data_IF_863457112208
#
_entry.id   IF_863457112208
#
_cell.length_a   1.000
_cell.length_b   1.000
_cell.length_c   1.000
_cell.angle_alpha   90.00
_cell.angle_beta   90.00
_cell.angle_gamma   90.00
#
_symmetry.space_group_name_H-M   'P 1'
#
loop_
_entity.id
_entity.type
_entity.pdbx_description
1 polymer ?
#
# COMPACT_ATOMS: atom_id res chain seq x y z
N UNK A 1 32.15 -6.44 -16.07
CA UNK A 1 30.88 -6.76 -15.55
C UNK A 1 30.47 -7.92 -15.06
N UNK A 2 30.66 -7.82 -13.42
CA UNK A 2 30.14 -9.20 -12.64
C UNK A 2 28.58 -9.84 -12.95
N UNK A 3 28.36 -10.69 -13.36
CA UNK A 3 26.90 -11.09 -13.22
C UNK A 3 26.86 -10.91 -11.79
N UNK A 4 26.12 -10.33 -11.16
CA UNK A 4 25.47 -10.50 -9.84
C UNK A 4 24.43 -11.28 -9.91
N UNK A 5 24.65 -12.44 -9.02
CA UNK A 5 23.81 -13.34 -8.69
C UNK A 5 22.59 -13.45 -7.67
N UNK A 6 21.94 -13.16 -8.29
CA UNK A 6 20.24 -12.99 -7.52
C UNK A 6 20.01 -13.86 -6.60
N UNK A 7 20.12 -14.04 -5.61
CA UNK A 7 19.75 -15.28 -4.99
C UNK A 7 18.75 -14.50 -3.48
N UNK A 8 17.57 -15.75 -3.09
CA UNK A 8 16.93 -15.95 -2.49
C UNK A 8 15.67 -14.24 -2.70
N UNK A 9 15.23 -14.06 -3.94
CA UNK A 9 14.27 -12.78 -4.17
C UNK A 9 13.23 -13.22 -3.62
N UNK A 10 12.77 -11.96 -2.31
CA UNK A 10 11.06 -11.83 -2.67
C UNK A 10 10.45 -10.96 -3.39
N UNK A 11 9.62 -10.78 -4.43
CA UNK A 11 9.20 -9.91 -5.41
C UNK A 11 8.04 -10.69 -6.17
N UNK A 12 7.31 -9.63 -6.71
CA UNK A 12 6.24 -10.18 -7.91
C UNK A 12 7.68 -9.83 -9.24
N UNK A 13 6.66 -10.96 -9.86
CA UNK A 13 7.62 -10.92 -11.43
C UNK A 13 6.49 -10.53 -12.76
N UNK A 14 5.40 -10.23 -12.08
CA UNK A 14 4.72 -9.74 -13.02
C UNK A 14 3.90 -8.30 -12.07
N UNK A 15 2.94 -7.52 -13.21
CA UNK A 15 2.15 -6.09 -12.76
C UNK A 15 0.20 -7.30 -12.33
N UNK A 16 0.26 -7.25 -11.31
CA UNK A 16 -0.79 -7.52 -10.88
C UNK A 16 -2.29 -6.83 -11.44
N UNK A 17 -2.41 -5.50 -12.20
CA UNK A 17 -3.50 -4.85 -12.40
C UNK A 17 -4.26 -4.88 -11.01
N UNK A 18 -3.86 -4.56 -9.76
CA UNK A 18 -4.58 -4.04 -8.61
C UNK A 18 -5.76 -3.20 -8.90
N UNK A 19 -6.50 -3.28 -8.22
CA UNK A 19 -8.02 -2.80 -8.24
C UNK A 19 -8.47 -2.51 -6.14
N UNK A 20 -8.84 -1.79 -6.14
CA UNK A 20 -9.66 -1.27 -4.78
C UNK A 20 -10.85 -1.25 -5.05
N UNK A 21 -12.06 -2.23 -4.49
CA UNK A 21 -12.80 -2.51 -4.69
C UNK A 21 -13.74 -1.03 -3.53
N UNK A 22 -14.24 0.05 -4.30
CA UNK A 22 -14.62 1.09 -3.75
C UNK A 22 -15.39 1.47 -2.48
N UNK A 23 -16.65 0.13 -1.60
CA UNK A 23 -17.16 -0.15 -0.91
C UNK A 23 -17.12 -1.02 0.04
N UNK A 24 -16.31 -1.93 -0.19
CA UNK A 24 -15.91 -3.15 0.31
C UNK A 24 -14.85 -3.77 1.24
N UNK A 25 -13.99 -2.76 1.38
CA UNK A 25 -12.43 -2.77 1.66
C UNK A 25 -11.75 -4.09 1.35
N UNK A 26 -11.83 -4.16 -0.33
CA UNK A 26 -11.80 -5.73 -0.91
C UNK A 26 -10.33 -4.89 -2.00
N UNK A 27 -10.01 -5.86 -2.32
CA UNK A 27 -8.75 -5.86 -3.25
C UNK A 27 -9.19 -6.86 -4.41
N UNK A 28 -8.83 -6.13 -5.78
CA UNK A 28 -9.43 -7.12 -6.99
C UNK A 28 -8.02 -7.26 -8.12
N UNK A 29 -7.67 -8.22 -9.14
CA UNK A 29 -6.72 -8.03 -9.63
C UNK A 29 -6.82 -8.59 -10.97
N UNK A 30 -6.81 -8.16 -12.31
CA UNK A 30 -7.53 -8.61 -13.15
C UNK A 30 -6.32 -9.62 -13.73
N UNK A 31 -4.90 -9.49 -13.59
CA UNK A 31 -3.83 -10.49 -14.06
C UNK A 31 -3.85 -11.47 -12.47
N UNK A 32 -3.16 -12.82 -13.40
CA UNK A 32 -2.77 -13.87 -12.50
C UNK A 32 -1.63 -13.19 -11.16
N UNK A 33 -1.51 -13.00 -10.29
CA UNK A 33 -0.49 -13.14 -9.67
C UNK A 33 0.75 -13.76 -9.49
N UNK A 34 1.54 -13.22 -9.69
CA UNK A 34 3.39 -14.43 -10.01
C UNK A 34 4.11 -13.86 -9.11
N UNK A 35 4.68 -14.50 -8.32
CA UNK A 35 5.22 -13.93 -7.40
C UNK A 35 6.64 -14.96 -6.75
N UNK A 36 8.14 -14.64 -5.96
CA UNK A 36 8.26 -15.35 -5.50
C UNK A 36 8.77 -14.95 -4.24
N UNK A 37 9.15 -16.00 -3.14
CA UNK A 37 9.60 -15.75 -1.28
C UNK A 37 11.01 -16.44 -1.46
N UNK A 38 12.02 -16.04 -0.71
CA UNK A 38 13.24 -16.60 -1.01
C UNK A 38 13.68 -17.56 -2.17
N UNK A 39 13.22 -16.69 -3.40
CA UNK A 39 13.52 -17.76 -4.76
C UNK A 39 12.52 -18.70 -4.77
N UNK A 40 11.69 -18.92 -3.98
CA UNK A 40 10.81 -20.08 -4.64
C UNK A 40 9.65 -19.57 -5.34
N UNK A 41 9.02 -19.92 -6.58
CA UNK A 41 7.83 -19.01 -7.13
C UNK A 41 6.85 -20.14 -6.97
N UNK A 42 5.53 -18.83 -7.06
CA UNK A 42 4.14 -19.10 -6.07
C UNK A 42 3.29 -18.62 -7.14
N UNK A 43 2.14 -19.12 -7.88
CA UNK A 43 1.30 -18.14 -8.33
C UNK A 43 -0.01 -18.59 -7.79
N UNK A 44 -1.11 -17.78 -8.15
CA UNK A 44 -2.41 -17.47 -7.50
C UNK A 44 -3.11 -16.78 -8.92
N UNK A 45 -4.22 -17.39 -9.18
CA UNK A 45 -5.51 -16.64 -10.13
C UNK A 45 -5.53 -15.44 -9.98
N UNK A 46 -6.53 -14.47 -10.62
CA UNK A 46 -7.04 -13.39 -10.75
C UNK A 46 -7.72 -13.40 -9.36
N UNK A 47 -7.46 -12.20 -8.18
CA UNK A 47 -8.20 -12.02 -7.02
C UNK A 47 -9.87 -11.52 -7.49
N UNK A 48 -10.66 -11.70 -6.63
CA UNK A 48 -11.91 -11.45 -7.10
C UNK A 48 -12.34 -11.28 -5.27
N UNK A 49 -12.84 -9.71 -5.10
CA UNK A 49 -13.29 -9.58 -3.76
C UNK A 49 -12.42 -9.79 -2.77
N UNK A 50 -11.12 -10.13 -2.82
CA UNK A 50 -10.38 -10.40 -1.61
C UNK A 50 -10.51 -9.57 -0.08
N UNK A 51 -10.97 -9.56 0.91
CA UNK A 51 -10.66 -9.15 2.24
C UNK A 51 -9.58 -8.28 2.23
N UNK A 52 -9.28 -7.01 2.58
CA UNK A 52 -8.07 -6.72 3.25
C UNK A 52 -7.84 -6.98 4.01
N UNK A 53 -6.55 -7.06 4.38
CA UNK A 53 -6.39 -7.33 6.16
C UNK A 53 -6.60 -6.20 7.06
N UNK A 54 -6.98 -5.71 8.49
CA UNK A 54 -7.02 -4.81 8.55
C UNK A 54 -5.81 -4.47 10.27
N UNK A 55 -4.48 -5.65 9.55
CA UNK A 55 -3.29 -6.01 10.84
C UNK A 55 -2.20 -5.79 9.61
N UNK A 56 -1.36 -4.65 10.38
CA UNK A 56 0.24 -4.86 9.82
C UNK A 56 0.71 -6.01 10.08
N UNK A 57 1.44 -6.69 8.67
CA UNK A 57 1.88 -7.94 9.00
C UNK A 57 3.42 -8.12 9.45
N UNK A 58 3.83 -6.92 9.60
CA UNK A 58 5.06 -7.37 10.16
C UNK A 58 4.87 -7.35 11.93
N UNK A 59 3.94 -5.90 12.11
CA UNK A 59 4.19 -5.56 13.55
C UNK A 59 2.80 -6.29 14.20
N UNK A 60 1.58 -7.17 13.50
CA UNK A 60 0.61 -7.83 14.05
C UNK A 60 -0.65 -7.02 14.86
N UNK A 61 -0.11 -5.33 14.92
CA UNK A 61 -1.34 -4.18 15.21
C UNK A 61 -2.13 -3.90 14.19
N UNK A 62 -3.17 -3.27 14.64
CA UNK A 62 -4.52 -2.62 13.60
C UNK A 62 -3.82 -1.78 12.91
N UNK A 63 -3.36 -1.03 11.83
CA UNK A 63 -2.88 -0.27 10.92
C UNK A 63 -3.05 1.16 11.82
N UNK A 64 -2.14 2.33 11.94
CA UNK A 64 -1.95 3.40 12.60
C UNK A 64 -3.35 4.04 11.28
N UNK A 65 -4.25 5.04 11.86
CA UNK A 65 -4.76 6.07 11.45
C UNK A 65 -4.27 6.87 10.06
N UNK A 66 -4.87 7.47 9.31
CA UNK A 66 -4.07 8.68 8.36
C UNK A 66 -5.12 9.44 8.79
N UNK A 67 -4.85 10.62 9.76
CA UNK A 67 -5.19 11.88 10.31
C UNK A 67 -5.31 12.76 8.60
N UNK A 68 -6.73 13.17 9.13
CA UNK A 68 -6.68 14.51 8.05
C UNK A 68 -7.07 15.96 8.66
N UNK A 69 -7.04 17.02 8.22
CA UNK A 69 -6.90 18.70 8.77
C UNK A 69 -8.40 18.93 9.25
N UNK A 70 -9.50 18.19 9.11
CA UNK A 70 -10.86 18.45 10.06
C UNK A 70 -11.66 19.95 9.71
N UNK A 71 -11.09 20.23 8.13
CA UNK A 71 -11.52 21.42 7.49
C UNK A 71 -11.18 22.75 8.66
N UNK A 72 -9.90 22.58 9.36
CA UNK A 72 -9.41 23.48 10.40
C UNK A 72 -8.24 24.51 9.52
N UNK A 73 -8.30 25.65 9.58
CA UNK A 73 -7.18 26.12 9.06
C UNK A 73 -5.93 26.40 9.35
N UNK A 74 -5.22 25.73 8.68
CA UNK A 74 -3.78 25.34 9.15
C UNK A 74 -2.89 23.93 9.03
N UNK A 75 -4.50 23.13 9.00
CA UNK A 75 -3.97 21.86 9.34
C UNK A 75 -4.79 20.84 7.86
N UNK A 76 -3.28 20.98 7.77
CA UNK A 76 -3.60 19.85 5.97
C UNK A 76 -3.95 18.53 5.79
N UNK A 77 -3.89 17.81 7.19
CA UNK A 77 -3.69 16.28 7.21
C UNK A 77 -2.78 15.60 7.16
N UNK A 78 -2.43 14.69 6.35
CA UNK A 78 -1.73 13.61 6.88
C UNK A 78 -1.57 12.39 4.80
N UNK A 79 -0.10 12.08 4.92
CA UNK A 79 -0.62 10.94 4.03
C UNK A 79 0.56 9.75 4.24
N UNK A 80 -0.03 8.65 3.64
CA UNK A 80 0.66 7.38 3.98
C UNK A 80 0.92 6.26 2.78
N UNK A 81 2.17 5.26 2.89
CA UNK A 81 1.72 4.24 1.90
C UNK A 81 1.45 2.91 2.63
N UNK A 82 0.42 2.29 2.15
CA UNK A 82 0.41 0.24 2.56
C UNK A 82 0.75 -0.04 1.33
N UNK A 83 1.93 -1.31 1.56
CA UNK A 83 2.38 -2.21 0.34
C UNK A 83 1.50 -3.31 0.47
N UNK A 84 1.58 -4.00 -0.44
CA UNK A 84 0.39 -5.12 -0.34
C UNK A 84 1.61 -6.05 -0.79
N UNK A 85 1.54 -7.05 -0.66
CA UNK A 85 2.28 -8.23 -0.08
C UNK A 85 1.63 -9.65 -0.38
N UNK A 86 2.03 -10.67 -1.18
CA UNK A 86 2.00 -12.19 -0.55
C UNK A 86 2.96 -12.84 0.08
N UNK A 87 2.66 -13.89 0.80
CA UNK A 87 3.12 -14.78 1.47
C UNK A 87 3.42 -16.22 0.50
N UNK A 88 3.83 -17.08 1.42
CA UNK A 88 4.10 -18.24 0.86
C UNK A 88 2.92 -19.63 0.93
N UNK A 89 1.83 -18.96 1.78
CA UNK A 89 1.11 -19.45 1.99
C UNK A 89 -0.14 -18.75 1.12
N UNK A 90 0.20 -17.76 -0.04
CA UNK A 90 -1.40 -17.00 -0.81
C UNK A 90 -1.86 -16.38 0.01
N UNK A 91 -1.75 -15.61 1.47
CA UNK A 91 -2.34 -14.54 1.96
C UNK A 91 -2.11 -13.54 1.53
N UNK A 92 -3.36 -12.22 1.17
CA UNK A 92 -2.83 -11.15 1.14
C UNK A 92 -2.25 -10.47 2.58
N UNK A 93 -1.04 -9.86 2.50
CA UNK A 93 -0.54 -9.18 3.63
C UNK A 93 -0.12 -7.50 2.84
N UNK A 94 -0.32 -6.72 4.41
CA UNK A 94 -0.27 -5.12 4.09
C UNK A 94 0.25 -5.02 5.04
N UNK A 95 1.20 -3.73 4.64
CA UNK A 95 2.11 -3.70 5.61
C UNK A 95 2.42 -1.74 5.23
N UNK A 96 2.14 -1.19 6.24
CA UNK A 96 2.07 0.36 6.63
C UNK A 96 3.77 1.02 6.45
N UNK A 97 3.73 1.89 5.44
CA UNK A 97 4.76 2.80 5.75
C UNK A 97 4.85 4.08 6.32
N UNK A 98 5.53 4.98 6.65
CA UNK A 98 5.58 6.20 7.31
C UNK A 98 4.59 7.01 7.13
N UNK A 99 3.91 7.77 8.12
CA UNK A 99 3.05 8.87 8.05
C UNK A 99 3.60 10.10 8.13
N UNK A 100 3.38 11.06 7.10
CA UNK A 100 3.46 12.74 6.88
C UNK A 100 2.87 13.31 6.89
N UNK A 101 3.13 14.53 6.74
CA UNK A 101 2.27 15.52 7.10
C UNK A 101 2.23 16.02 5.26
N UNK A 102 1.06 16.75 5.15
CA UNK A 102 0.57 17.46 3.88
C UNK A 102 0.85 18.44 3.51
N UNK A 103 1.04 19.02 2.28
CA UNK A 103 1.33 20.82 2.31
C UNK A 103 -0.42 21.09 1.87
N UNK A 104 -0.39 22.63 1.91
CA UNK A 104 -1.59 23.27 2.24
C UNK A 104 -2.47 22.84 0.70
N UNK A 105 -1.74 22.23 -0.22
CA UNK A 105 -2.30 21.73 -1.49
C UNK A 105 -2.76 20.21 -1.78
N UNK A 106 -3.03 19.96 -0.36
CA UNK A 106 -3.46 18.13 -0.27
C UNK A 106 -2.56 17.26 -0.30
N UNK A 107 -1.03 17.99 -1.34
CA UNK A 107 -0.20 16.89 -1.56
C UNK A 107 1.06 16.55 -0.60
N UNK A 108 2.09 15.52 -1.19
CA UNK A 108 2.98 15.75 -0.16
C UNK A 108 4.23 16.38 -0.61
N UNK A 109 4.86 17.15 0.48
CA UNK A 109 5.94 18.18 0.36
C UNK A 109 6.86 17.50 -0.78
N UNK A 110 7.62 18.23 -1.79
CA UNK A 110 8.66 17.76 -1.90
C UNK A 110 9.84 17.42 -0.96
N UNK A 111 10.27 16.56 -1.28
CA UNK A 111 11.39 15.51 -0.24
C UNK A 111 10.83 15.01 1.04
N UNK A 112 9.65 15.04 1.20
CA UNK A 112 9.18 14.43 1.89
C UNK A 112 7.94 13.62 1.48
N UNK A 113 8.04 12.54 1.04
CA UNK A 113 7.20 11.39 0.67
C UNK A 113 6.98 10.66 2.09
N UNK A 114 6.28 9.56 2.05
CA UNK A 114 6.27 8.80 3.08
C UNK A 114 7.47 7.73 2.66
N UNK A 115 8.09 7.08 3.35
CA UNK A 115 9.05 6.06 3.29
C UNK A 115 8.06 4.39 2.86
N UNK A 116 8.83 3.54 2.23
CA UNK A 116 8.01 1.99 2.17
C UNK A 116 8.85 1.05 3.60
N UNK A 117 7.68 0.66 3.88
CA UNK A 117 8.48 0.10 5.22
C UNK A 117 9.42 -0.84 4.96
N UNK A 118 10.09 -1.67 6.21
CA UNK A 118 10.61 -2.80 5.49
C UNK A 118 9.71 -4.00 5.92
N UNK A 119 10.13 -4.48 4.51
CA UNK A 119 9.32 -5.81 4.27
C UNK A 119 10.21 -6.77 4.82
N UNK A 120 10.17 -7.72 5.60
CA UNK A 120 10.35 -9.51 5.79
C UNK A 120 10.56 -9.98 4.50
N UNK A 121 11.56 -10.93 4.36
CA UNK A 121 12.10 -11.67 3.25
C UNK A 121 10.79 -12.80 3.13
N UNK A 122 9.88 -12.71 4.37
CA UNK A 122 8.94 -13.83 4.09
C UNK A 122 7.56 -13.56 2.91
N UNK A 123 7.80 -12.00 2.62
CA UNK A 123 6.40 -11.36 1.99
C UNK A 123 7.44 -10.45 0.64
N UNK A 124 6.18 -11.09 -0.48
CA UNK A 124 6.93 -10.19 -1.51
C UNK A 124 5.80 -9.05 -1.87
N UNK A 125 6.51 -8.02 -1.98
CA UNK A 125 5.24 -6.75 -2.58
C UNK A 125 4.79 -6.91 -4.20
N UNK A 126 3.48 -6.40 -4.31
CA UNK A 126 2.40 -6.99 -5.68
C UNK A 126 2.35 -5.62 -5.99
N UNK A 127 2.35 -4.50 -4.67
CA UNK A 127 1.75 -3.08 -5.31
C UNK A 127 2.27 -2.42 -4.01
N UNK A 128 1.14 -1.18 -4.20
CA UNK A 128 1.03 -0.27 -2.64
C UNK A 128 -0.14 0.27 -3.02
N UNK A 129 -0.60 0.96 -1.31
CA UNK A 129 -1.52 2.34 -2.12
C UNK A 129 -1.17 3.01 -1.31
N UNK A 130 -0.93 4.65 -2.03
CA UNK A 130 -0.53 5.69 -1.46
C UNK A 130 -2.62 6.60 -1.09
N UNK A 131 -2.27 6.69 0.36
CA UNK A 131 -3.38 7.49 0.64
C UNK A 131 -3.03 9.12 0.79
N UNK A 132 -3.79 9.63 0.50
CA UNK A 132 -4.18 11.42 1.21
C UNK A 132 -4.82 11.38 2.13
N UNK A 133 -4.55 12.23 3.49
CA UNK A 133 -5.58 12.40 3.58
C UNK A 133 -6.15 14.14 4.17
N UNK A 134 -6.66 14.84 3.22
CA UNK A 134 -6.47 15.85 3.18
C UNK A 134 -6.93 17.12 4.20
N UNK A 135 -7.78 18.32 3.74
CA UNK A 135 -7.74 19.03 4.81
C UNK A 135 -9.13 18.67 5.30
N UNK A 136 -10.08 18.30 4.52
CA UNK A 136 -11.77 18.21 4.57
C UNK A 136 -11.62 16.61 5.18
N UNK A 137 -10.86 15.52 5.40
CA UNK A 137 -10.90 14.79 5.71
C UNK A 137 -10.72 14.79 7.71
N UNK A 138 -11.32 13.87 7.87
CA UNK A 138 -11.65 13.82 9.65
C UNK A 138 -10.42 13.74 10.34
N UNK A 139 -10.51 14.16 11.45
CA UNK A 139 -9.44 14.12 12.33
C UNK A 139 -9.67 12.55 13.13
N UNK A 140 -10.80 12.09 12.93
CA UNK A 140 -10.75 10.25 13.63
C UNK A 140 -9.43 9.70 12.94
N UNK A 141 -9.44 10.24 11.79
CA UNK A 141 -8.39 9.51 10.54
C UNK A 141 -9.44 8.20 9.54
N UNK A 142 -8.32 7.77 8.53
CA UNK A 142 -8.96 6.70 7.56
C UNK A 142 -7.77 5.71 7.66
N UNK A 143 -8.62 4.30 8.26
CA UNK A 143 -8.14 3.36 8.38
C UNK A 143 -7.83 1.98 7.36
N UNK A 144 -6.85 1.68 7.08
CA UNK A 144 -6.61 0.71 5.85
C UNK A 144 -7.52 -0.66 6.34
N UNK A 145 -8.05 -1.28 5.55
CA UNK A 145 -9.12 -2.33 5.53
C UNK A 145 -10.31 -2.51 6.51
N UNK A 146 -10.19 -1.34 7.59
CA UNK A 146 -11.28 -0.70 7.91
C UNK A 146 -12.35 0.18 7.22
N UNK A 147 -11.44 1.50 6.81
CA UNK A 147 -12.32 2.50 6.25
C UNK A 147 -12.85 2.19 4.86
N UNK A 148 -13.64 3.00 3.85
CA UNK A 148 -14.07 2.14 3.12
C UNK A 148 -13.09 3.18 1.84
N UNK A 149 -13.18 2.59 0.60
CA UNK A 149 -11.93 3.03 -0.31
C UNK A 149 -12.14 4.20 -1.11
N UNK A 150 -13.60 4.26 -0.87
CA UNK A 150 -14.16 5.65 -2.02
C UNK A 150 -15.25 5.71 -0.95
N UNK A 151 -15.92 7.12 -1.65
CA UNK A 151 -16.66 8.12 -1.28
C UNK A 151 -16.24 8.32 0.44
N UNK A 152 -15.42 8.38 0.67
CA UNK A 152 -15.12 9.10 2.11
C UNK A 152 -14.32 10.44 1.85
N UNK A 153 -14.95 11.34 2.86
CA UNK A 153 -14.65 12.80 2.03
C UNK A 153 -12.95 12.99 2.57
N UNK A 154 -12.34 13.57 1.67
CA UNK A 154 -11.30 13.85 1.73
C UNK A 154 -10.21 13.11 2.03
N UNK A 155 -10.49 11.66 1.35
CA UNK A 155 -9.48 10.91 0.52
C UNK A 155 -9.47 10.53 -0.41
N UNK A 156 -8.02 10.42 -0.45
CA UNK A 156 -7.71 10.04 -1.95
C UNK A 156 -7.05 8.78 -2.09
N UNK A 157 -7.19 7.76 -2.78
CA UNK A 157 -5.96 6.24 -2.67
C UNK A 157 -5.94 6.01 -4.22
N UNK A 158 -4.85 6.14 -4.08
CA UNK A 158 -3.93 5.60 -5.47
C UNK A 158 -2.90 4.47 -5.34
N UNK A 159 -3.80 3.78 -6.18
CA UNK A 159 -2.94 2.06 -6.41
C UNK A 159 -1.49 1.89 -7.73
N UNK A 160 -0.32 1.59 -7.00
CA UNK A 160 0.27 1.21 -8.08
C UNK A 160 0.99 -0.43 -7.66
N UNK A 161 0.90 -0.59 -9.09
CA UNK A 161 1.72 -2.06 -9.60
C UNK A 161 2.90 -1.96 -9.53
N UNK A 162 3.65 -3.13 -8.81
CA UNK A 162 5.19 -3.26 -8.51
C UNK A 162 5.08 -4.78 -9.54
N UNK A 163 6.70 -4.63 -9.98
CA UNK A 163 7.20 -6.01 -11.02
C UNK A 163 8.52 -5.76 -10.74
N UNK A 164 8.91 -6.73 -10.23
CA UNK A 164 10.72 -7.28 -10.18
C UNK A 164 11.14 -6.03 -8.72
N UNK A 165 10.61 -5.57 -8.22
CA UNK A 165 10.89 -4.53 -7.02
C UNK A 165 10.05 -3.47 -7.07
N UNK A 166 10.01 -2.82 -5.77
CA UNK A 166 9.45 -1.65 -5.41
C UNK A 166 10.51 -0.53 -5.75
N UNK A 167 9.46 0.90 -6.02
CA UNK A 167 10.74 1.86 -6.76
C UNK A 167 10.92 2.45 -5.03
N UNK A 168 12.58 3.34 -5.29
CA UNK A 168 13.34 4.28 -4.40
C UNK A 168 11.92 4.79 -3.36
N UNK A 169 10.95 4.93 -4.27
CA UNK A 169 10.07 6.49 -3.08
C UNK A 169 8.36 5.88 -3.50
N UNK A 170 7.64 5.70 -2.89
CA UNK A 170 6.07 6.07 -3.70
C UNK A 170 5.81 7.44 -4.43
N UNK A 171 5.57 6.60 -6.02
CA UNK A 171 4.80 7.07 -7.26
C UNK A 171 3.87 7.91 -6.97
N UNK A 172 3.84 8.92 -6.11
CA UNK A 172 2.61 9.91 -5.83
C UNK A 172 1.65 10.43 -7.14
N UNK A 173 2.28 10.24 -7.96
CA UNK A 173 2.15 11.15 -9.49
C UNK A 173 2.68 10.25 -10.61
#
# INVERSE_FOLDING_TARGET
MQAQKLVGISASLAAPVLALHATATTIDSTGALVWTVKGKAFTLAALTTEATPTTDAVTGAAFKPVIGGGSVAGAYGNGSVFVLCRDAAKASKVVQGSIVPLGSDGNFVPGNLPQFPEIPDTLAPVGYVVCKSGNTASTAGWIFGTSNFSGVTGITLTVADVAMGMPDRPQAS
#
